data_IF_724959598834
#
_entry.id   IF_724959598834
#
_cell.length_a   1.000
_cell.length_b   1.000
_cell.length_c   1.000
_cell.angle_alpha   90.00
_cell.angle_beta   90.00
_cell.angle_gamma   90.00
#
_symmetry.space_group_name_H-M   'P 1'
#
loop_
_entity.id
_entity.type
_entity.pdbx_description
1 polymer ?
#
# COMPACT_ATOMS: atom_id res chain seq x y z
N UNK A 1 -6.89 -7.15 0.99
CA UNK A 1 -5.03 -7.39 1.00
C UNK A 1 -4.75 -6.22 1.71
N UNK A 2 -5.33 -4.81 0.84
CA UNK A 2 -4.87 -3.18 1.57
C UNK A 2 -5.74 -3.27 2.69
N UNK A 3 -6.91 -3.54 3.52
CA UNK A 3 -7.16 -3.82 4.21
C UNK A 3 -6.36 -4.37 5.67
N UNK A 4 -5.81 -5.49 5.23
CA UNK A 4 -4.75 -5.95 6.39
C UNK A 4 -3.79 -5.51 6.62
N UNK A 5 -2.74 -4.80 5.39
CA UNK A 5 -2.15 -3.76 5.64
C UNK A 5 -2.32 -3.21 6.32
N UNK A 6 -3.24 -2.02 6.04
CA UNK A 6 -3.74 -1.02 6.93
C UNK A 6 -3.69 -0.90 8.15
N UNK A 7 -3.90 -2.51 8.90
CA UNK A 7 -3.67 -2.44 10.93
C UNK A 7 -1.75 -2.25 10.92
N UNK A 8 -1.14 -2.12 10.04
CA UNK A 8 0.63 -1.77 10.41
C UNK A 8 0.67 -0.99 9.93
N UNK A 9 -0.14 0.28 9.75
CA UNK A 9 -0.13 1.86 9.59
C UNK A 9 -0.94 2.24 10.30
N UNK A 10 -1.96 1.58 11.19
CA UNK A 10 -2.47 1.88 12.43
C UNK A 10 -1.81 2.88 13.25
N UNK A 11 -2.37 4.07 14.28
CA UNK A 11 -1.62 4.62 15.19
C UNK A 11 -1.38 3.93 16.51
N UNK A 12 -1.72 2.69 16.59
CA UNK A 12 -1.10 2.03 17.66
C UNK A 12 0.43 1.70 17.07
N UNK A 13 0.11 0.81 15.70
CA UNK A 13 1.30 -0.20 15.39
C UNK A 13 2.58 0.94 15.19
N UNK A 14 2.21 2.61 14.75
CA UNK A 14 3.54 3.77 14.27
C UNK A 14 3.91 3.84 16.09
N UNK A 15 2.97 4.19 16.81
CA UNK A 15 3.70 4.50 17.89
C UNK A 15 4.07 3.55 18.48
N UNK A 16 4.01 2.09 18.40
CA UNK A 16 4.98 0.95 18.63
C UNK A 16 6.14 1.32 18.21
N UNK A 17 6.38 1.60 17.45
CA UNK A 17 7.98 1.05 16.49
C UNK A 17 8.40 2.61 15.71
N UNK A 18 8.90 3.82 16.58
CA UNK A 18 8.93 4.75 15.78
C UNK A 18 9.83 4.95 14.49
N UNK A 19 11.51 4.41 14.65
CA UNK A 19 12.34 3.49 14.11
C UNK A 19 11.67 3.43 12.80
N UNK A 20 10.42 2.55 12.87
CA UNK A 20 10.04 1.96 11.60
C UNK A 20 9.35 2.74 10.78
N UNK A 21 9.06 3.82 11.26
CA UNK A 21 7.89 5.00 10.37
C UNK A 21 9.16 5.74 9.94
N UNK A 22 10.36 6.34 10.45
CA UNK A 22 11.76 7.06 10.19
C UNK A 22 12.36 6.20 9.07
N UNK A 23 12.45 4.96 9.27
CA UNK A 23 13.02 3.91 8.15
C UNK A 23 12.39 3.77 6.70
N UNK A 24 11.16 3.89 7.30
CA UNK A 24 10.38 3.25 5.59
C UNK A 24 9.87 4.47 4.80
N UNK A 25 9.72 5.83 6.04
CA UNK A 25 9.83 7.20 5.24
C UNK A 25 10.73 7.41 4.65
N UNK A 26 12.00 7.53 4.96
CA UNK A 26 13.16 7.50 3.98
C UNK A 26 13.44 6.92 3.30
N UNK A 27 13.21 5.25 3.50
CA UNK A 27 13.50 4.10 2.42
C UNK A 27 12.39 4.45 1.30
N UNK A 28 10.94 4.98 1.74
CA UNK A 28 10.36 5.30 0.14
C UNK A 28 10.74 6.63 -0.61
N UNK A 29 11.43 7.85 -0.01
CA UNK A 29 11.49 9.19 -0.80
C UNK A 29 12.62 9.19 -1.23
N UNK A 30 13.48 8.41 -0.32
CA UNK A 30 14.87 8.23 -1.34
C UNK A 30 14.71 7.20 -2.93
N UNK A 31 13.62 6.08 -2.45
CA UNK A 31 13.68 5.25 -3.70
C UNK A 31 12.72 5.77 -4.98
N UNK A 32 11.93 7.01 -4.27
CA UNK A 32 10.94 8.28 -5.28
C UNK A 32 11.70 8.76 -5.85
N UNK A 33 12.69 9.32 -5.26
CA UNK A 33 13.36 10.40 -5.86
C UNK A 33 14.60 9.76 -6.83
N UNK A 34 15.20 8.66 -6.26
CA UNK A 34 16.11 8.31 -7.22
C UNK A 34 15.81 8.04 -8.67
N UNK A 35 14.58 7.01 -7.92
CA UNK A 35 13.65 6.46 -9.48
C UNK A 35 12.93 7.48 -10.06
N UNK A 36 12.77 8.24 -9.97
CA UNK A 36 12.35 9.52 -10.65
C UNK A 36 13.24 9.76 -11.74
N UNK A 37 14.40 10.76 -11.04
CA UNK A 37 15.77 10.67 -12.09
C UNK A 37 16.20 10.19 -12.64
N UNK A 38 16.35 8.63 -12.14
CA UNK A 38 17.38 7.63 -13.15
C UNK A 38 16.22 7.13 -14.06
N UNK A 39 15.18 7.35 -14.35
CA UNK A 39 14.27 6.80 -15.16
C UNK A 39 13.91 7.97 -15.94
N UNK A 40 14.42 9.28 -15.87
CA UNK A 40 14.06 10.31 -16.79
C UNK A 40 15.04 10.30 -17.20
N UNK A 41 16.57 9.97 -16.72
CA UNK A 41 17.80 10.32 -17.25
C UNK A 41 18.26 9.60 -18.60
N UNK A 42 17.52 8.09 -18.73
CA UNK A 42 17.16 7.09 -19.49
C UNK A 42 16.13 7.20 -20.58
N UNK A 43 15.34 8.71 -20.79
CA UNK A 43 14.68 8.98 -21.79
C UNK A 43 13.59 8.64 -21.25
N UNK A 44 13.03 8.37 -19.88
CA UNK A 44 11.12 8.05 -19.77
C UNK A 44 10.51 9.17 -19.79
N UNK A 45 9.70 9.21 -20.62
CA UNK A 45 8.62 10.49 -20.10
C UNK A 45 8.12 10.96 -18.79
N UNK A 46 7.95 12.35 -18.44
CA UNK A 46 7.89 12.90 -17.15
C UNK A 46 6.68 12.09 -16.43
N UNK A 47 5.65 11.64 -17.30
CA UNK A 47 4.71 10.88 -16.68
C UNK A 47 4.81 9.72 -16.00
N UNK A 48 5.70 8.94 -17.02
CA UNK A 48 6.58 7.72 -16.84
C UNK A 48 7.09 7.48 -15.12
N UNK A 49 8.02 8.43 -15.89
CA UNK A 49 8.93 8.66 -14.25
C UNK A 49 7.91 9.03 -13.03
N UNK A 50 6.51 9.31 -13.26
CA UNK A 50 6.55 9.80 -11.93
C UNK A 50 5.79 8.79 -11.47
N UNK A 51 5.00 7.87 -12.22
CA UNK A 51 4.17 6.52 -12.21
C UNK A 51 5.02 5.72 -11.09
N UNK A 52 6.61 5.46 -11.89
CA UNK A 52 7.60 4.68 -10.92
C UNK A 52 8.00 4.88 -10.09
N UNK A 53 8.31 6.24 -10.01
CA UNK A 53 8.57 6.99 -8.60
C UNK A 53 7.70 6.82 -7.32
N UNK A 54 6.64 6.43 -7.83
CA UNK A 54 5.20 6.69 -6.98
C UNK A 54 5.23 5.44 -6.38
N UNK A 55 5.61 4.13 -7.39
CA UNK A 55 5.44 2.86 -7.06
C UNK A 55 7.02 2.38 -6.59
N UNK A 56 7.72 2.98 -6.23
CA UNK A 56 9.52 2.56 -6.15
C UNK A 56 9.24 2.09 -4.74
N UNK A 57 9.14 2.68 -3.78
CA UNK A 57 8.33 2.37 -2.37
C UNK A 57 7.55 1.32 -2.49
N UNK A 58 6.93 0.34 -3.31
CA UNK A 58 5.67 -0.46 -2.85
C UNK A 58 6.80 -1.75 -2.30
N UNK A 59 6.19 -2.50 -1.33
CA UNK A 59 6.97 -3.74 -1.38
C UNK A 59 5.66 -5.13 -1.12
N UNK A 60 6.13 -5.98 -0.78
CA UNK A 60 5.61 -6.95 -0.16
C UNK A 60 5.96 -7.47 1.42
N UNK A 61 4.92 -6.53 1.88
CA UNK A 61 5.17 -6.65 3.78
C UNK A 61 5.03 -8.32 4.33
N UNK A 62 3.66 -8.74 3.44
CA UNK A 62 3.48 -10.48 3.82
C UNK A 62 4.14 -11.24 3.35
N UNK A 63 4.92 -11.25 1.91
CA UNK A 63 5.93 -11.96 2.15
C UNK A 63 6.91 -11.87 2.83
N UNK A 64 7.51 -10.68 3.36
CA UNK A 64 8.71 -10.54 4.27
C UNK A 64 8.06 -11.20 5.43
N UNK A 65 6.98 -10.92 5.38
CA UNK A 65 6.56 -11.34 7.08
C UNK A 65 6.40 -13.04 7.39
N UNK A 66 6.09 -13.53 6.56
CA UNK A 66 6.40 -14.64 5.60
C UNK A 66 7.54 -15.90 6.51
N UNK A 67 8.65 -14.54 5.17
CA UNK A 67 10.17 -15.18 5.20
C UNK A 67 10.67 -14.69 6.58
N UNK A 68 10.21 -13.65 7.42
CA UNK A 68 10.84 -13.87 8.83
C UNK A 68 10.24 -14.81 9.80
N UNK A 69 8.82 -15.56 9.57
CA UNK A 69 8.11 -16.80 10.11
C UNK A 69 9.11 -17.63 9.66
N UNK A 70 9.01 -18.03 8.78
CA UNK A 70 9.87 -19.35 7.91
C UNK A 70 11.23 -19.27 8.94
N UNK A 71 11.86 -18.46 9.02
CA UNK A 71 13.46 -18.66 9.46
C UNK A 71 13.46 -18.36 10.98
N UNK A 72 12.02 -18.17 11.66
CA UNK A 72 11.50 -18.06 13.11
C UNK A 72 12.26 -17.08 13.96
N UNK A 73 12.75 -15.67 12.76
CA UNK A 73 13.23 -14.57 13.20
C UNK A 73 12.13 -14.34 14.56
N UNK A 74 12.74 -14.09 15.48
CA UNK A 74 11.94 -12.75 16.75
C UNK A 74 12.69 -12.14 17.34
N UNK A 75 11.85 -10.97 18.10
CA UNK A 75 12.43 -9.55 18.58
C UNK A 75 11.58 -8.59 17.75
N UNK A 76 12.45 -7.29 18.60
CA UNK A 76 11.69 -6.18 17.51
C UNK A 76 12.04 -6.10 16.50
N UNK A 77 13.38 -5.89 15.98
CA UNK A 77 14.30 -5.84 14.45
C UNK A 77 13.14 -6.48 13.80
N UNK A 78 12.92 -8.15 13.85
CA UNK A 78 12.09 -8.84 12.90
C UNK A 78 10.96 -8.03 12.90
N UNK A 79 9.83 -7.78 13.59
CA UNK A 79 8.66 -7.01 13.63
C UNK A 79 8.95 -6.11 12.79
N UNK A 80 10.18 -5.08 12.87
CA UNK A 80 10.61 -3.64 12.28
C UNK A 80 10.72 -3.77 11.36
N UNK A 81 11.49 -4.88 10.07
CA UNK A 81 11.73 -4.86 9.20
C UNK A 81 9.93 -5.34 8.29
N UNK A 82 9.16 -6.00 8.74
CA UNK A 82 8.00 -5.73 8.10
C UNK A 82 6.99 -4.77 8.37
N UNK A 83 7.24 -4.19 9.59
CA UNK A 83 6.76 -2.69 9.50
C UNK A 83 6.79 -1.43 8.82
N UNK A 84 8.64 -1.27 8.72
CA UNK A 84 9.27 -0.59 7.50
C UNK A 84 8.54 -0.68 5.91
N UNK A 85 8.72 -2.26 5.83
CA UNK A 85 8.05 -2.02 4.76
C UNK A 85 6.69 -2.00 4.30
N UNK A 86 5.80 -2.29 5.89
CA UNK A 86 4.41 -1.50 5.40
C UNK A 86 3.92 -0.56 5.28
N UNK A 87 5.07 0.51 5.88
CA UNK A 87 4.70 2.18 5.95
C UNK A 87 5.37 2.41 4.41
N UNK A 88 6.27 2.00 4.37
CA UNK A 88 6.30 2.21 2.29
C UNK A 88 5.88 1.68 1.24
N UNK A 89 4.52 0.84 2.05
CA UNK A 89 4.17 0.53 0.48
C UNK A 89 2.70 1.14 1.16
N UNK A 90 2.23 1.37 2.21
CA UNK A 90 1.51 2.59 2.48
C UNK A 90 1.83 3.56 1.59
N UNK A 91 2.93 4.75 1.86
CA UNK A 91 3.02 5.76 1.42
C UNK A 91 3.17 5.38 -0.29
N UNK A 92 3.77 4.46 -0.92
CA UNK A 92 3.67 4.10 -2.59
C UNK A 92 2.61 4.06 -3.26
N UNK A 93 1.67 3.49 -1.79
CA UNK A 93 -0.13 2.98 -2.33
C UNK A 93 -0.74 4.82 -2.40
N UNK A 94 -0.30 5.24 -1.51
CA UNK A 94 -0.96 6.46 -1.37
C UNK A 94 -0.79 7.85 -2.09
N UNK A 95 0.91 7.45 -2.45
CA UNK A 95 1.51 8.40 -3.33
C UNK A 95 1.25 8.11 -4.77
N UNK A 96 0.84 6.89 -5.23
CA UNK A 96 0.45 6.60 -6.52
C UNK A 96 -0.52 7.12 -6.74
N UNK A 97 -1.93 6.58 -5.49
CA UNK A 97 -3.16 7.66 -5.82
C UNK A 97 -3.28 8.90 -6.29
N UNK A 98 -2.57 9.80 -5.51
CA UNK A 98 -2.51 10.96 -6.14
C UNK A 98 -1.78 11.46 -6.85
N UNK A 99 -0.59 10.67 -7.25
CA UNK A 99 0.37 10.79 -8.86
C UNK A 99 -0.37 10.95 -9.73
N UNK A 100 -1.49 9.78 -10.10
CA UNK A 100 -1.84 9.12 -10.94
C UNK A 100 -2.68 10.10 -11.57
N UNK A 101 -3.45 10.60 -11.33
CA UNK A 101 -3.91 12.07 -12.03
C UNK A 101 -3.50 13.16 -12.71
N UNK A 102 -2.37 13.51 -12.26
CA UNK A 102 -1.48 14.12 -12.34
C UNK A 102 -0.26 14.03 -14.19
N UNK A 103 -0.39 12.36 -13.52
CA UNK A 103 0.62 11.47 -14.48
C UNK A 103 -0.24 11.50 -16.00
N UNK A 104 -1.39 11.59 -15.89
CA UNK A 104 -2.23 12.21 -16.98
C UNK A 104 -2.42 12.98 -17.93
N UNK A 105 -2.33 13.36 -16.72
CA UNK A 105 -2.87 15.46 -17.59
C UNK A 105 -1.03 15.74 -18.11
N UNK A 106 -0.30 15.20 -17.73
CA UNK A 106 1.07 15.33 -18.29
C UNK A 106 1.54 14.11 -19.66
N UNK A 107 0.70 13.14 -19.59
CA UNK A 107 0.71 12.51 -21.05
C UNK A 107 -0.02 13.17 -22.17
N UNK A 108 -0.95 13.68 -21.69
CA UNK A 108 -1.84 14.35 -22.47
C UNK A 108 -2.13 15.94 -22.72
N UNK A 109 -1.49 16.62 -23.49
CA UNK A 109 -1.29 17.93 -23.96
C UNK A 109 -2.66 18.43 -23.80
N UNK A 110 -4.27 18.28 -24.13
CA UNK A 110 -5.13 18.71 -24.07
C UNK A 110 -5.99 18.12 -22.87
N UNK A 111 -5.34 17.65 -21.83
CA UNK A 111 -6.32 17.52 -20.61
C UNK A 111 -6.32 18.24 -19.95
N UNK A 112 -7.71 18.66 -19.48
CA UNK A 112 -8.47 19.27 -18.35
C UNK A 112 -7.83 19.44 -17.04
N UNK A 113 -7.12 20.43 -16.77
CA UNK A 113 -6.52 20.32 -15.57
C UNK A 113 -7.27 20.80 -14.24
N UNK A 114 -8.40 21.30 -14.70
CA UNK A 114 -9.95 21.26 -13.62
C UNK A 114 -10.40 19.85 -13.89
N UNK A 115 -10.61 18.79 -14.45
CA UNK A 115 -10.61 17.73 -14.33
C UNK A 115 -10.11 16.81 -13.70
N UNK A 116 -8.91 17.14 -13.55
CA UNK A 116 -7.83 16.55 -13.17
C UNK A 116 -7.56 16.74 -11.66
N UNK A 117 -7.58 17.81 -11.44
CA UNK A 117 -7.82 18.53 -9.85
C UNK A 117 -9.17 17.67 -8.98
N UNK A 118 -10.14 17.69 -9.99
CA UNK A 118 -11.28 16.90 -9.29
C UNK A 118 -10.99 15.17 -9.23
N UNK A 119 -10.25 14.76 -10.01
CA UNK A 119 -9.99 13.38 -10.04
C UNK A 119 -8.74 13.03 -8.87
N UNK A 120 -7.97 14.17 -8.88
CA UNK A 120 -6.90 13.95 -7.51
C UNK A 120 -8.00 14.37 -5.87
N UNK A 121 -8.61 14.83 -6.04
CA UNK A 121 -9.75 15.08 -4.67
C UNK A 121 -10.60 13.83 -4.34
N UNK A 122 -11.34 13.59 -5.45
CA UNK A 122 -12.10 12.10 -5.37
C UNK A 122 -11.46 10.87 -4.97
N UNK A 123 -10.22 10.76 -5.81
CA UNK A 123 -8.85 9.62 -5.65
C UNK A 123 -8.71 9.73 -4.40
N UNK A 124 -7.93 10.39 -4.18
CA UNK A 124 -7.35 10.91 -2.52
C UNK A 124 -8.55 10.72 -1.38
N UNK A 125 -8.78 12.42 -1.31
CA UNK A 125 -9.75 12.79 -0.24
C UNK A 125 -10.73 11.90 -0.21
N UNK A 126 -11.66 10.98 -0.71
CA UNK A 126 -12.68 10.40 -1.72
C UNK A 126 -12.50 9.14 -0.58
N UNK A 127 -11.64 8.58 -1.06
CA UNK A 127 -10.72 7.46 -0.84
C UNK A 127 -10.36 7.32 0.74
N UNK A 128 -9.89 8.58 1.29
CA UNK A 128 -9.77 8.52 2.62
C UNK A 128 -10.97 8.61 3.43
N UNK A 129 -12.29 9.35 2.77
CA UNK A 129 -13.12 9.75 4.20
C UNK A 129 -13.78 8.00 3.88
N UNK A 130 -14.25 7.47 2.97
CA UNK A 130 -14.73 6.03 2.82
C UNK A 130 -13.60 4.86 3.13
N UNK A 131 -12.78 4.98 3.58
CA UNK A 131 -11.74 4.30 4.51
C UNK A 131 -12.11 4.39 5.67
N UNK A 132 -12.33 5.80 6.37
CA UNK A 132 -11.92 6.19 7.67
C UNK A 132 -13.99 5.87 8.15
N UNK A 133 -14.82 6.17 6.94
CA UNK A 133 -15.90 5.98 7.67
C UNK A 133 -16.15 4.27 7.87
N UNK A 134 -15.52 3.86 6.03
CA UNK A 134 -15.76 1.82 6.47
C UNK A 134 -15.60 1.35 7.93
N UNK A 135 -13.58 1.59 7.94
CA UNK A 135 -13.11 1.12 9.34
C UNK A 135 -13.96 1.72 10.66
N UNK A 136 -14.66 2.97 10.18
CA UNK A 136 -15.45 3.36 11.62
C UNK A 136 -16.59 2.55 11.77
N UNK A 137 -17.63 1.57 10.96
CA UNK A 137 -18.30 0.94 10.82
C UNK A 137 -17.68 -0.48 11.20
N UNK A 138 -17.19 -0.99 10.39
CA UNK A 138 -16.59 -2.16 10.61
C UNK A 138 -16.14 -2.51 12.35
N UNK A 139 -15.70 -1.23 13.04
CA UNK A 139 -15.30 -1.25 13.95
C UNK A 139 -16.40 -1.73 14.90
N UNK A 140 -17.21 -0.53 15.10
CA UNK A 140 -17.74 -0.28 15.49
C UNK A 140 -19.40 -1.39 15.92
N UNK A 141 -19.58 -1.97 14.30
CA UNK A 141 -20.73 -3.30 14.37
C UNK A 141 -20.12 -4.81 14.46
N UNK A 142 -19.09 -4.35 13.98
CA UNK A 142 -18.39 -6.00 14.18
C UNK A 142 -17.73 -6.29 15.46
N UNK A 143 -17.67 -5.59 16.68
CA UNK A 143 -17.93 -6.18 17.83
C UNK A 143 -18.65 -6.78 17.80
N UNK A 144 -19.96 -6.17 17.90
CA UNK A 144 -20.75 -7.25 18.44
C UNK A 144 -21.23 -8.55 17.88
N UNK A 145 -20.41 -9.30 17.19
CA UNK A 145 -20.18 -10.21 16.25
C UNK A 145 -19.58 -11.26 16.72
N UNK A 146 -19.88 -12.46 17.89
CA UNK A 146 -18.91 -13.38 18.13
C UNK A 146 -18.45 -14.53 17.43
N UNK A 147 -19.10 -14.86 16.89
CA UNK A 147 -18.41 -15.98 15.72
C UNK A 147 -17.37 -15.91 14.84
N UNK A 148 -16.42 -16.52 14.21
CA UNK A 148 -15.12 -15.44 12.98
C UNK A 148 -15.68 -15.68 11.90
N UNK A 149 -16.51 -17.25 11.57
CA UNK A 149 -17.45 -16.55 10.71
C UNK A 149 -18.09 -15.62 9.87
N UNK A 150 -19.07 -15.41 11.00
CA UNK A 150 -19.81 -14.26 10.69
C UNK A 150 -19.52 -13.16 10.72
N UNK A 151 -18.52 -12.82 11.26
CA UNK A 151 -16.99 -12.02 11.88
C UNK A 151 -16.42 -11.55 10.08
N UNK A 152 -15.83 -12.51 9.31
CA UNK A 152 -14.94 -12.70 8.09
C UNK A 152 -16.27 -12.18 7.09
N UNK A 153 -17.56 -12.73 6.93
CA UNK A 153 -18.48 -12.41 6.16
C UNK A 153 -19.03 -11.32 6.27
N UNK A 154 -19.31 -10.55 7.46
CA UNK A 154 -19.78 -9.25 7.43
C UNK A 154 -18.31 -8.13 7.14
N UNK A 155 -17.15 -8.43 7.74
CA UNK A 155 -16.15 -7.74 6.10
C UNK A 155 -15.86 -7.47 5.13
N UNK A 156 -16.23 -9.22 4.60
CA UNK A 156 -16.17 -9.13 3.40
C UNK A 156 -17.74 -8.30 2.31
N UNK A 157 -18.43 -8.03 3.36
CA UNK A 157 -19.55 -8.14 3.16
C UNK A 157 -19.22 -6.28 2.74
N UNK A 158 -18.90 -5.52 4.12
CA UNK A 158 -18.66 -3.72 3.68
C UNK A 158 -17.40 -4.10 2.76
N UNK A 159 -16.52 -4.64 2.42
CA UNK A 159 -15.53 -4.60 1.71
C UNK A 159 -16.39 -4.86 0.23
N UNK A 160 -16.86 -5.39 -0.03
CA UNK A 160 -17.64 -5.40 -1.48
C UNK A 160 -18.56 -3.63 -1.81
N UNK A 161 -19.45 -3.67 -0.83
CA UNK A 161 -20.32 -2.38 -0.31
C UNK A 161 -19.45 -0.56 -0.46
N UNK A 162 -17.85 -1.46 -0.18
CA UNK A 162 -17.22 -0.33 0.01
C UNK A 162 -16.60 0.07 -1.45
N UNK A 163 -16.64 -1.30 -2.34
CA UNK A 163 -15.76 -1.82 -3.82
C UNK A 163 -17.18 -1.27 -4.50
N UNK A 164 -18.20 -1.08 -4.64
CA UNK A 164 -19.58 -0.63 -5.17
C UNK A 164 -19.58 1.06 -5.04
N UNK A 165 -19.31 1.67 -3.69
CA UNK A 165 -19.28 2.99 -3.93
C UNK A 165 -18.67 3.68 -4.12
N UNK A 166 -17.17 2.92 -3.91
CA UNK A 166 -15.85 3.37 -4.55
C UNK A 166 -15.71 3.55 -6.27
N UNK A 167 -16.26 2.28 -6.80
CA UNK A 167 -16.32 2.73 -8.46
C UNK A 167 -17.67 3.72 -8.99
N UNK A 168 -18.40 3.65 -7.97
CA UNK A 168 -19.61 4.72 -8.48
C UNK A 168 -19.49 6.10 -8.03
N UNK A 169 -18.49 6.41 -7.38
CA UNK A 169 -17.80 7.79 -7.16
C UNK A 169 -16.74 7.91 -7.32
N UNK A 170 -16.11 6.84 -8.31
CA UNK A 170 -14.80 7.07 -8.89
C UNK A 170 -14.02 7.27 -7.87
N UNK A 171 -13.68 7.02 -6.49
CA UNK A 171 -12.90 6.70 -5.76
C UNK A 171 -11.72 5.68 -5.37
N UNK A 172 -10.70 5.93 -5.21
CA UNK A 172 -9.51 5.14 -5.23
C UNK A 172 -9.83 3.67 -3.46
N UNK A 173 -10.27 2.79 -4.56
CA UNK A 173 -10.56 1.53 -3.96
C UNK A 173 -9.18 1.23 -2.92
N UNK A 174 -8.19 1.15 -3.52
CA UNK A 174 -6.64 0.32 -2.70
C UNK A 174 -7.01 1.50 -1.38
N UNK A 175 -6.94 2.74 -1.54
CA UNK A 175 -6.83 3.89 0.02
C UNK A 175 -7.78 3.53 0.27
N UNK A 176 -9.10 3.73 0.08
CA UNK A 176 -10.10 2.85 1.09
C UNK A 176 -9.98 1.94 1.70
N UNK A 177 -9.69 1.26 1.30
CA UNK A 177 -9.33 -0.49 1.98
C UNK A 177 -8.30 0.34 3.12
N UNK A 178 -7.29 0.19 2.16
CA UNK A 178 -6.07 0.52 3.69
C UNK A 178 -6.49 1.60 4.50
N UNK A 179 -7.20 2.88 4.34
CA UNK A 179 -7.64 3.49 5.41
C UNK A 179 -8.52 2.94 6.60
N UNK A 180 -9.41 2.07 5.94
CA UNK A 180 -10.92 0.99 6.75
C UNK A 180 -9.98 0.35 7.34
N UNK A 181 -9.11 -0.84 7.30
CA UNK A 181 -7.62 -1.18 7.82
C UNK A 181 -7.29 -0.42 8.59
N UNK A 182 -6.46 0.35 8.90
CA UNK A 182 -5.60 1.58 9.93
C UNK A 182 -6.64 2.12 10.86
N UNK A 183 -8.15 2.35 10.28
CA UNK A 183 -9.40 3.07 11.19
C UNK A 183 -9.51 1.92 12.15
N UNK A 184 -10.06 0.84 11.57
CA UNK A 184 -10.28 -0.31 12.27
C UNK A 184 -9.43 -0.66 13.44
N UNK A 185 -8.32 -0.87 12.95
CA UNK A 185 -6.96 -1.39 14.00
C UNK A 185 -6.90 -0.26 15.16
N UNK A 186 -7.21 1.13 14.24
CA UNK A 186 -6.80 2.22 15.32
C UNK A 186 -8.23 2.31 16.43
N UNK A 187 -9.41 2.22 16.48
CA UNK A 187 -10.28 2.84 17.27
C UNK A 187 -10.76 1.95 17.91
N UNK A 188 -10.58 0.29 17.30
CA UNK A 188 -11.36 -1.06 17.89
C UNK A 188 -10.51 -1.14 19.33
N UNK A 189 -11.02 -1.46 20.17
CA UNK A 189 -10.36 -2.41 21.00
C UNK A 189 -9.44 -3.55 20.75
N UNK A 190 -8.16 -3.35 21.69
CA UNK A 190 -7.00 -4.43 21.19
C UNK A 190 -7.32 -5.92 20.56
N UNK A 191 -8.32 -6.34 21.81
CA UNK A 191 -8.61 -8.07 21.86
C UNK A 191 -9.61 -7.94 20.60
N UNK A 192 -10.97 -7.08 20.26
CA UNK A 192 -11.20 -7.33 18.75
C UNK A 192 -10.45 -7.40 17.52
N UNK A 193 -9.52 -6.14 17.36
CA UNK A 193 -8.98 -5.99 16.32
C UNK A 193 -7.72 -6.84 16.30
N UNK A 194 -7.72 -7.72 17.06
CA UNK A 194 -6.71 -9.06 16.83
C UNK A 194 -7.60 -9.98 16.53
N UNK A 195 -8.55 -10.56 16.88
CA UNK A 195 -9.71 -10.96 16.48
C UNK A 195 -9.74 -10.67 14.71
N UNK A 196 -9.94 -9.48 14.64
CA UNK A 196 -10.89 -9.20 13.22
C UNK A 196 -9.93 -9.53 12.44
N UNK A 197 -8.48 -9.00 12.60
CA UNK A 197 -7.73 -9.19 11.68
C UNK A 197 -6.76 -10.34 11.56
N UNK A 198 -7.32 -11.40 12.42
CA UNK A 198 -6.53 -12.81 12.33
C UNK A 198 -7.62 -13.63 11.60
N UNK A 199 -9.37 -13.18 11.96
CA UNK A 199 -10.58 -13.63 11.36
C UNK A 199 -10.20 -13.31 9.60
N UNK A 200 -9.62 -12.31 9.42
CA UNK A 200 -9.19 -12.27 7.70
C UNK A 200 -7.90 -12.73 7.35
N UNK A 201 -6.65 -12.80 8.01
CA UNK A 201 -6.09 -13.45 7.49
C UNK A 201 -6.15 -14.88 6.93
N UNK A 202 -7.38 -15.50 7.39
CA UNK A 202 -7.63 -16.65 7.16
C UNK A 202 -7.77 -17.19 5.59
N UNK A 203 -8.21 -16.20 4.76
CA UNK A 203 -8.41 -15.84 3.19
C UNK A 203 -7.52 -15.32 2.49
N UNK A 204 -7.03 -14.79 3.04
CA UNK A 204 -5.20 -14.08 2.83
C UNK A 204 -4.87 -15.01 2.04
N UNK A 205 -4.19 -15.85 2.29
CA UNK A 205 -2.98 -16.94 1.42
C UNK A 205 -3.99 -17.50 -0.05
N UNK A 206 -5.11 -17.88 0.35
CA UNK A 206 -6.43 -18.13 -1.38
C UNK A 206 -6.16 -16.81 -2.46
N UNK A 207 -6.69 -15.32 -1.09
CA UNK A 207 -6.73 -14.64 -2.42
C UNK A 207 -5.47 -14.19 -2.96
N UNK A 208 -4.24 -14.58 -2.61
CA UNK A 208 -2.68 -14.39 -3.01
C UNK A 208 -2.34 -15.07 -3.78
N UNK A 209 -3.45 -16.44 -3.92
CA UNK A 209 -2.82 -17.59 -5.29
C UNK A 209 -3.45 -16.94 -6.08
N UNK A 210 -4.71 -16.53 -5.83
CA UNK A 210 -5.92 -15.84 -6.79
C UNK A 210 -5.11 -14.84 -7.76
N UNK A 211 -4.91 -13.86 -6.94
CA UNK A 211 -4.49 -12.41 -7.26
C UNK A 211 -3.00 -12.74 -8.63
N UNK A 212 -2.49 -13.68 -7.56
CA UNK A 212 -0.78 -13.66 -8.53
C UNK A 212 -1.32 -14.40 -9.96
N UNK A 213 -1.84 -15.52 -9.67
CA UNK A 213 -2.59 -16.32 -11.23
C UNK A 213 -3.13 -15.23 -11.86
N UNK A 214 -4.11 -14.51 -11.49
CA UNK A 214 -4.70 -13.96 -12.46
C UNK A 214 -3.51 -12.77 -13.23
N UNK A 215 -2.75 -12.20 -12.30
CA UNK A 215 -1.97 -11.06 -12.46
C UNK A 215 -0.82 -11.79 -13.53
N UNK A 216 -0.38 -12.80 -13.07
CA UNK A 216 0.56 -13.91 -14.37
C UNK A 216 -0.27 -13.94 -15.71
N UNK A 217 -1.06 -14.39 -15.74
CA UNK A 217 -2.18 -14.75 -16.83
C UNK A 217 -2.34 -13.48 -17.80
N UNK A 218 -2.45 -11.47 -17.03
CA UNK A 218 -2.41 -11.02 -17.41
C UNK A 218 -1.13 -10.24 -18.27
N UNK A 219 0.22 -11.38 -18.08
CA UNK A 219 1.12 -10.51 -18.91
C UNK A 219 1.15 -11.22 -19.82
N UNK A 220 1.63 -10.00 -20.98
CA UNK A 220 2.15 -10.80 -22.06
C UNK A 220 3.16 -10.05 -22.77
N UNK A 221 3.87 -11.61 -22.86
CA UNK A 221 5.48 -11.67 -22.96
C UNK A 221 5.76 -10.82 -24.01
N UNK A 222 5.10 -11.03 -25.00
CA UNK A 222 5.77 -9.62 -26.15
C UNK A 222 5.99 -8.44 -25.36
N UNK A 223 4.83 -7.89 -24.27
CA UNK A 223 5.47 -6.70 -23.86
C UNK A 223 6.71 -6.53 -23.09
N UNK A 224 7.36 -7.47 -22.58
CA UNK A 224 8.31 -7.30 -21.78
C UNK A 224 9.77 -6.88 -23.17
N UNK A 225 9.75 -7.41 -24.54
CA UNK A 225 10.58 -6.29 -25.10
C UNK A 225 10.89 -4.72 -24.58
N UNK A 226 9.48 -4.55 -24.81
CA UNK A 226 9.16 -3.09 -24.39
C UNK A 226 9.68 -2.35 -23.52
N UNK A 227 10.01 -3.20 -22.59
CA UNK A 227 10.30 -2.67 -21.08
C UNK A 227 11.57 -1.82 -21.18
N UNK A 228 12.67 -2.54 -22.30
CA UNK A 228 13.94 -2.12 -22.22
C UNK A 228 14.68 -0.94 -21.59
N UNK A 229 15.40 -0.51 -21.08
CA UNK A 229 16.65 0.06 -20.61
C UNK A 229 15.94 0.78 -19.27
N UNK A 230 15.03 1.38 -19.57
CA UNK A 230 13.94 2.50 -18.49
C UNK A 230 13.51 0.78 -17.20
N UNK A 231 13.56 -0.04 -17.79
CA UNK A 231 13.13 -1.06 -16.79
C UNK A 231 14.31 -1.83 -16.19
N UNK A 232 15.24 -2.09 -16.77
CA UNK A 232 16.24 -2.23 -16.10
C UNK A 232 16.76 -1.75 -15.07
N UNK A 233 17.09 0.06 -15.59
CA UNK A 233 17.21 0.94 -14.43
C UNK A 233 16.13 1.14 -13.31
N UNK A 234 15.08 1.20 -13.77
CA UNK A 234 14.07 1.03 -12.56
C UNK A 234 14.39 0.31 -11.24
N UNK A 235 14.18 -1.30 -11.95
CA UNK A 235 14.56 -2.14 -10.94
C UNK A 235 15.64 -1.97 -10.31
N UNK A 236 17.01 -2.05 -10.93
CA UNK A 236 18.44 -1.52 -10.24
C UNK A 236 18.78 -0.48 -9.12
N UNK A 237 18.04 0.76 -9.76
CA UNK A 237 17.87 1.86 -8.86
C UNK A 237 17.14 1.48 -7.61
N UNK A 238 15.82 1.19 -7.68
CA UNK A 238 15.20 0.79 -6.71
C UNK A 238 15.74 -0.09 -5.57
N UNK A 239 16.58 -1.19 -6.34
CA UNK A 239 17.20 -2.61 -5.33
C UNK A 239 17.91 -1.44 -4.17
N UNK A 240 18.78 -0.51 -5.27
CA UNK A 240 19.64 0.04 -4.61
C UNK A 240 19.32 1.47 -3.50
N UNK A 241 18.55 2.24 -3.99
CA UNK A 241 18.10 3.00 -3.16
C UNK A 241 17.15 2.12 -1.77
N UNK A 242 16.23 1.03 -1.75
CA UNK A 242 15.64 0.13 -1.18
C UNK A 242 16.80 0.53 0.07
N UNK A 243 17.99 -0.17 -0.48
CA UNK A 243 19.44 -0.76 0.80
C UNK A 243 19.39 0.57 1.40
N UNK A 244 19.91 1.61 0.35
CA UNK A 244 20.35 2.60 1.04
C UNK A 244 19.42 3.33 1.91
N UNK A 245 18.37 3.59 1.69
CA UNK A 245 17.42 4.33 2.31
C UNK A 245 16.95 3.69 3.39
N UNK A 246 17.06 2.36 3.31
CA UNK A 246 17.14 1.25 4.80
C UNK A 246 17.93 1.41 5.59
N UNK A 247 19.49 1.70 5.21
CA UNK A 247 20.42 1.87 6.07
C UNK A 247 20.59 3.01 6.55
N UNK A 248 20.05 4.46 5.90
CA UNK A 248 19.95 5.64 6.34
C UNK A 248 19.15 5.84 7.35
N UNK A 249 17.75 5.52 7.46
CA UNK A 249 16.57 5.84 7.69
C UNK A 249 16.67 4.45 9.20
N UNK A 250 17.75 3.85 9.36
CA UNK A 250 17.96 2.53 10.77
C UNK A 250 18.80 3.48 11.49
N UNK A 251 19.53 4.67 10.86
CA UNK A 251 20.72 5.29 11.75
C UNK A 251 19.99 6.17 11.93
N UNK A 252 18.81 7.11 11.34
CA UNK A 252 18.66 7.72 11.94
C UNK A 252 16.94 7.74 12.76
N UNK A 253 16.90 6.58 12.77
CA UNK A 253 15.70 5.94 13.76
C UNK A 253 16.15 5.15 15.36
N UNK A 254 17.22 5.12 14.95
CA UNK A 254 18.10 4.92 16.39
C UNK A 254 18.35 3.11 16.58
N UNK A 255 18.21 3.07 15.25
CA UNK A 255 19.02 1.07 15.52
C UNK A 255 20.57 1.00 15.35
#
# INVERSE_FOLDING_TARGET
LMFVIGERVSTRALRAAKWTLTTGATQYVLSAVLVFWATRAVGADRSVALVLAALAGAGAPMTIAHIVSSVKAKGDYATGVVGTHAVSDALATTTFAAVLPIATILADQDADISAAVVDFIQLGIGGTVLGLLGGWFISRLGFQIETSGELLLFVLVHILLGWAVADWLNISLPLAALMAGATAASVSPEAFSLRLFRTVRTIEQPLYLLFFALAGASIHLDDIGGVGVVGVVYISVRVGAKIIGGLIGGLFGGL
#
